data_IF_087220095823
#
_entry.id   IF_087220095823
#
_cell.length_a   1.000
_cell.length_b   1.000
_cell.length_c   1.000
_cell.angle_alpha   90.00
_cell.angle_beta   90.00
_cell.angle_gamma   90.00
#
_symmetry.space_group_name_H-M   'P 1'
#
loop_
_entity.id
_entity.type
_entity.pdbx_description
1 polymer ?
#
# COMPACT_ATOMS: atom_id res chain seq x y z
N UNK A 1 7.45 -2.81 -21.52
CA UNK A 1 8.73 -2.37 -20.78
C UNK A 1 8.78 -1.51 -20.75
N UNK A 2 9.10 -0.23 -21.43
CA UNK A 2 9.55 0.79 -21.64
C UNK A 2 8.67 1.95 -21.21
N UNK A 3 7.41 1.87 -22.16
CA UNK A 3 5.94 2.45 -21.69
C UNK A 3 5.49 2.54 -20.48
N UNK A 4 5.21 1.56 -19.63
CA UNK A 4 5.27 1.61 -18.25
C UNK A 4 6.16 2.45 -17.38
N UNK A 5 6.94 1.74 -17.88
CA UNK A 5 8.31 3.05 -16.79
C UNK A 5 8.35 4.35 -16.85
N UNK A 6 8.14 4.88 -18.50
CA UNK A 6 7.65 5.95 -18.70
C UNK A 6 6.48 6.61 -17.95
N UNK A 7 5.64 5.67 -18.19
CA UNK A 7 4.00 6.45 -17.23
C UNK A 7 4.06 6.53 -15.69
N UNK A 8 4.79 5.43 -15.25
CA UNK A 8 5.32 5.32 -14.12
C UNK A 8 5.86 6.13 -13.18
N UNK A 9 7.36 6.63 -14.22
CA UNK A 9 8.16 7.80 -13.63
C UNK A 9 7.33 9.20 -13.93
N UNK A 10 6.93 9.61 -14.81
CA UNK A 10 5.35 10.34 -15.12
C UNK A 10 4.78 10.86 -13.90
N UNK A 11 4.90 9.91 -13.45
CA UNK A 11 3.87 10.35 -11.92
C UNK A 11 4.44 10.23 -10.96
N UNK A 12 5.59 10.10 -10.96
CA UNK A 12 6.49 10.22 -9.47
C UNK A 12 7.42 11.79 -9.13
N UNK A 13 7.33 11.99 -8.04
CA UNK A 13 7.86 13.29 -7.89
C UNK A 13 8.79 13.59 -6.59
N UNK A 14 9.55 13.02 -6.71
CA UNK A 14 10.80 12.64 -5.28
C UNK A 14 12.04 12.76 -5.63
N UNK A 15 12.11 13.47 -4.83
CA UNK A 15 13.79 14.12 -4.59
C UNK A 15 15.35 12.68 -4.65
N UNK A 16 14.77 11.50 -4.46
CA UNK A 16 15.74 10.81 -4.65
C UNK A 16 15.20 9.62 -5.82
N UNK A 17 14.76 10.15 -6.75
CA UNK A 17 14.24 9.17 -7.73
C UNK A 17 14.25 10.26 -9.33
N UNK A 18 14.84 9.53 -10.20
CA UNK A 18 15.25 10.45 -11.45
C UNK A 18 13.94 11.10 -11.68
N UNK A 19 13.61 12.31 -11.98
CA UNK A 19 12.87 12.86 -12.55
C UNK A 19 12.61 12.35 -13.99
N UNK A 20 11.22 12.05 -14.91
CA UNK A 20 11.19 11.77 -16.06
C UNK A 20 11.47 12.85 -16.88
N UNK A 21 11.75 13.15 -17.96
CA UNK A 21 12.23 14.33 -18.81
C UNK A 21 11.18 14.44 -20.27
N UNK A 22 11.54 12.92 -20.77
CA UNK A 22 10.65 12.98 -21.97
C UNK A 22 10.52 11.31 -22.41
N UNK A 23 9.65 10.94 -23.53
CA UNK A 23 9.68 9.53 -23.54
C UNK A 23 9.54 9.67 -25.59
N UNK A 24 10.39 8.46 -26.30
CA UNK A 24 9.91 9.24 -27.36
C UNK A 24 10.23 7.96 -28.50
N UNK A 25 9.63 7.59 -29.81
CA UNK A 25 10.21 6.36 -30.81
C UNK A 25 11.47 6.83 -31.08
N UNK A 26 12.50 5.70 -31.44
CA UNK A 26 13.54 5.74 -31.94
C UNK A 26 13.45 5.13 -33.50
N UNK A 27 13.79 5.77 -34.74
CA UNK A 27 13.21 4.98 -35.35
C UNK A 27 14.34 5.15 -36.75
N UNK A 28 15.50 4.25 -36.80
CA UNK A 28 16.56 4.58 -37.91
C UNK A 28 16.48 3.24 -38.73
N UNK A 29 17.32 3.26 -39.93
CA UNK A 29 17.14 1.98 -40.87
C UNK A 29 17.97 1.01 -40.16
N UNK A 30 18.52 1.09 -38.98
CA UNK A 30 19.20 -0.30 -38.50
C UNK A 30 18.46 -0.56 -37.14
N UNK A 31 17.70 0.46 -36.81
CA UNK A 31 16.96 -0.05 -34.99
C UNK A 31 15.74 0.71 -34.85
N UNK A 32 14.83 0.20 -34.74
CA UNK A 32 13.54 0.45 -33.94
C UNK A 32 13.25 0.19 -32.11
N UNK A 33 13.04 1.58 -31.89
CA UNK A 33 12.82 0.89 -30.27
C UNK A 33 12.17 2.48 -29.70
N UNK A 34 12.42 2.16 -28.18
CA UNK A 34 12.03 3.55 -27.38
C UNK A 34 13.05 4.30 -26.80
N UNK A 35 12.97 5.41 -26.80
CA UNK A 35 14.35 6.28 -25.77
C UNK A 35 13.02 6.93 -24.53
N UNK A 36 13.46 6.19 -23.25
CA UNK A 36 13.30 7.06 -22.14
C UNK A 36 14.19 8.05 -21.45
N UNK A 37 14.17 9.06 -21.24
CA UNK A 37 14.92 10.26 -20.87
C UNK A 37 14.47 10.78 -19.20
N UNK A 38 15.54 10.70 -18.82
CA UNK A 38 15.29 11.02 -17.23
C UNK A 38 16.45 11.78 -16.75
N UNK A 39 15.97 12.29 -15.41
CA UNK A 39 17.87 13.66 -14.66
C UNK A 39 18.54 12.52 -14.89
N UNK A 40 19.79 12.71 -14.91
CA UNK A 40 21.12 12.41 -14.36
C UNK A 40 21.41 12.53 -12.94
N UNK A 41 21.33 11.28 -12.60
CA UNK A 41 22.17 11.40 -11.52
C UNK A 41 23.85 11.17 -11.37
N UNK A 42 24.65 11.95 -10.81
CA UNK A 42 26.27 11.62 -10.82
C UNK A 42 26.49 11.21 -10.15
N UNK A 43 26.40 9.97 -9.63
CA UNK A 43 26.39 8.93 -8.32
C UNK A 43 27.21 7.56 -9.45
N UNK A 44 27.21 6.56 -8.34
CA UNK A 44 27.74 5.18 -8.43
C UNK A 44 26.66 4.48 -8.03
N UNK A 45 26.52 3.42 -8.33
CA UNK A 45 25.60 2.30 -7.93
C UNK A 45 26.51 1.28 -6.97
N UNK A 46 25.87 0.64 -5.88
CA UNK A 46 26.28 0.02 -4.79
C UNK A 46 26.85 -1.19 -5.40
N UNK A 47 26.41 -1.58 -6.56
CA UNK A 47 27.52 -2.87 -7.14
C UNK A 47 28.55 -2.39 -7.59
N UNK A 48 28.45 -1.47 -8.08
CA UNK A 48 29.91 -0.72 -8.35
C UNK A 48 30.65 -0.73 -7.38
N UNK A 49 30.26 -0.21 -6.09
CA UNK A 49 31.24 -0.31 -5.23
C UNK A 49 31.51 -1.40 -4.13
N UNK A 50 30.87 -2.70 -4.53
CA UNK A 50 31.23 -3.66 -4.24
C UNK A 50 32.02 -4.09 -5.10
N UNK A 51 32.16 -4.29 -6.23
CA UNK A 51 32.68 -4.76 -7.21
C UNK A 51 34.18 -3.95 -7.02
N UNK A 52 34.47 -2.68 -6.68
CA UNK A 52 35.91 -2.06 -6.27
C UNK A 52 36.32 -2.85 -4.58
N UNK A 53 35.51 -3.24 -4.31
CA UNK A 53 36.15 -4.50 -3.03
C UNK A 53 35.49 -3.41 -1.77
N UNK A 54 34.66 -2.56 -1.40
CA UNK A 54 34.13 -1.52 -1.27
C UNK A 54 33.38 -2.35 0.16
N UNK A 55 33.30 -2.11 1.84
CA UNK A 55 33.02 -2.66 2.36
C UNK A 55 32.39 -1.72 3.48
N UNK A 56 31.21 -2.24 3.64
CA UNK A 56 29.96 -1.31 4.25
C UNK A 56 30.15 -1.47 5.83
N UNK A 57 29.86 -0.64 6.48
CA UNK A 57 29.69 -0.67 8.28
C UNK A 57 28.42 -0.75 8.48
N UNK A 58 28.09 -1.28 9.96
CA UNK A 58 26.50 -1.51 9.53
C UNK A 58 25.86 -0.18 9.97
N UNK A 59 26.46 1.05 10.55
CA UNK A 59 25.89 2.37 10.66
C UNK A 59 25.37 2.72 9.19
N UNK A 60 26.32 2.80 8.01
CA UNK A 60 26.00 2.98 6.58
C UNK A 60 25.29 2.04 6.14
N UNK A 61 24.99 0.73 6.30
CA UNK A 61 24.17 -0.15 5.88
C UNK A 61 22.65 0.29 6.51
N UNK A 62 22.65 0.52 7.79
CA UNK A 62 21.68 1.20 8.48
C UNK A 62 21.17 2.47 8.05
N UNK A 63 21.93 3.47 7.68
CA UNK A 63 21.77 5.08 6.61
C UNK A 63 21.04 4.53 5.72
N UNK A 64 21.24 3.63 4.62
CA UNK A 64 21.09 3.25 3.18
C UNK A 64 19.66 2.52 3.39
N UNK A 65 19.51 1.75 4.40
CA UNK A 65 17.96 1.12 4.74
C UNK A 65 16.95 2.18 4.69
N UNK A 66 17.66 3.31 5.68
CA UNK A 66 16.47 4.31 6.38
C UNK A 66 16.08 5.05 5.07
N UNK A 67 17.08 5.70 4.30
CA UNK A 67 16.59 5.87 3.41
C UNK A 67 15.75 5.37 1.55
N UNK A 68 16.36 4.30 2.08
CA UNK A 68 15.20 3.46 1.08
C UNK A 68 14.18 3.31 1.60
N UNK A 69 13.74 3.02 2.91
CA UNK A 69 12.48 2.60 3.43
C UNK A 69 12.05 3.96 3.35
N UNK A 70 12.56 5.60 3.39
CA UNK A 70 11.49 6.75 3.55
C UNK A 70 11.26 6.90 1.59
N UNK A 71 11.92 6.52 0.96
CA UNK A 71 11.64 6.02 -0.78
C UNK A 71 10.21 5.09 -1.00
N UNK A 72 10.59 3.84 0.03
CA UNK A 72 9.56 2.54 0.16
C UNK A 72 8.27 3.46 0.36
N UNK A 73 8.13 4.26 1.51
CA UNK A 73 7.31 4.88 2.40
C UNK A 73 6.30 5.19 1.48
N UNK A 74 7.01 6.32 0.01
CA UNK A 74 6.88 7.70 -0.46
C UNK A 74 5.88 6.83 -1.66
N UNK A 75 6.48 5.66 -2.39
CA UNK A 75 5.91 4.87 -3.59
C UNK A 75 4.54 3.82 -3.19
N UNK A 76 4.33 3.58 -1.99
CA UNK A 76 3.46 2.07 -1.35
C UNK A 76 2.20 3.57 -0.72
N UNK A 77 2.80 4.16 -0.39
CA UNK A 77 1.24 5.36 0.18
C UNK A 77 0.83 6.18 -1.25
N UNK A 78 1.00 5.55 -2.41
CA UNK A 78 0.26 6.46 -4.10
C UNK A 78 -1.03 5.52 -3.73
N UNK A 79 -1.61 6.12 -4.87
CA UNK A 79 -2.97 5.41 -5.19
C UNK A 79 -2.93 5.27 -6.57
N UNK A 80 -3.22 4.24 -7.05
CA UNK A 80 -2.38 2.92 -6.41
C UNK A 80 -1.20 3.03 -5.85
N UNK A 81 -0.74 2.62 -5.02
CA UNK A 81 0.54 1.76 -4.77
C UNK A 81 1.26 1.41 -5.55
N UNK A 82 2.99 1.91 -5.70
CA UNK A 82 3.85 1.76 -6.96
C UNK A 82 4.59 0.56 -5.87
N UNK A 83 4.67 -0.23 -6.70
CA UNK A 83 5.69 -1.63 -5.97
C UNK A 83 6.97 -1.58 -7.13
N UNK A 84 8.27 -1.10 -6.45
CA UNK A 84 9.37 -1.31 -7.45
C UNK A 84 9.75 -2.94 -8.03
N UNK A 85 10.03 -4.06 -7.04
CA UNK A 85 9.58 -5.12 -7.60
C UNK A 85 11.18 -5.71 -8.18
N UNK A 86 11.97 -4.49 -8.02
CA UNK A 86 13.34 -5.13 -8.45
C UNK A 86 14.44 -4.46 -8.07
N UNK A 87 14.48 -4.55 -6.65
CA UNK A 87 15.67 -3.23 -5.51
C UNK A 87 17.05 -4.16 -5.27
N UNK A 88 17.51 -3.66 -5.63
CA UNK A 88 18.97 -4.37 -5.50
C UNK A 88 19.82 -3.74 -5.43
N UNK A 89 21.39 -4.02 -5.42
CA UNK A 89 22.27 -3.37 -5.91
C UNK A 89 22.90 -2.12 -6.97
N UNK A 90 22.70 -2.91 -7.74
CA UNK A 90 22.74 -2.20 -9.33
C UNK A 90 21.30 -1.16 -9.27
N UNK A 91 20.66 -1.07 -8.76
CA UNK A 91 19.23 -0.19 -8.78
C UNK A 91 19.69 1.10 -7.95
N UNK A 92 20.43 1.13 -6.89
CA UNK A 92 20.93 1.92 -6.42
C UNK A 92 22.09 2.23 -6.07
N UNK A 93 21.64 4.09 -6.37
CA UNK A 93 22.73 4.89 -6.19
C UNK A 93 23.55 5.70 -4.85
N UNK A 94 24.51 5.94 -5.06
CA UNK A 94 25.47 6.71 -3.85
C UNK A 94 25.97 8.02 -4.25
N UNK A 95 24.88 8.95 -4.02
CA UNK A 95 26.05 10.25 -4.09
C UNK A 95 27.54 10.64 -3.40
N UNK A 96 27.51 11.78 -3.36
CA UNK A 96 28.66 12.36 -2.89
C UNK A 96 28.51 12.33 -0.82
N UNK A 97 30.02 11.88 -0.75
CA UNK A 97 29.89 11.19 0.43
C UNK A 97 30.31 12.58 1.36
N UNK A 98 29.17 13.25 1.70
CA UNK A 98 29.77 14.61 3.16
C UNK A 98 30.06 13.82 4.23
N UNK A 99 31.38 13.92 4.77
CA UNK A 99 31.88 13.93 5.97
C UNK A 99 32.05 11.91 6.25
N UNK A 100 31.43 11.43 7.53
CA UNK A 100 30.67 10.44 7.77
C UNK A 100 29.23 9.49 6.92
N UNK A 101 28.59 10.53 6.45
CA UNK A 101 27.56 10.13 5.83
C UNK A 101 27.38 8.74 4.80
N UNK A 102 27.04 8.36 4.44
CA UNK A 102 27.17 7.38 3.17
C UNK A 102 26.62 8.21 1.41
N UNK A 103 26.35 9.54 1.77
CA UNK A 103 25.72 10.56 0.88
C UNK A 103 23.85 10.32 0.49
N UNK A 104 23.70 10.97 -0.32
CA UNK A 104 22.47 11.13 -0.60
C UNK A 104 22.56 9.88 -1.60
N UNK A 105 21.00 8.77 -1.08
CA UNK A 105 20.60 7.45 -1.47
C UNK A 105 19.37 7.32 -2.70
N UNK A 106 19.55 6.91 -4.00
CA UNK A 106 18.37 7.29 -4.83
C UNK A 106 18.13 5.91 -5.55
N UNK A 107 17.35 5.57 -5.91
CA UNK A 107 16.72 4.53 -6.33
C UNK A 107 16.14 4.86 -7.42
N UNK A 108 16.50 4.06 -8.34
CA UNK A 108 16.37 3.84 -10.01
C UNK A 108 16.13 2.50 -10.64
N UNK A 109 15.84 2.74 -11.72
CA UNK A 109 14.60 1.52 -12.80
C UNK A 109 13.96 1.54 -12.62
N UNK A 110 12.60 1.91 -12.96
CA UNK A 110 11.34 1.65 -12.72
C UNK A 110 10.83 0.75 -13.65
N UNK A 111 11.55 -0.04 -14.39
CA UNK A 111 10.74 -0.84 -15.33
C UNK A 111 9.95 -2.47 -15.16
N UNK A 112 10.77 -2.21 -13.92
CA UNK A 112 10.34 -3.38 -13.23
C UNK A 112 8.58 -3.54 -12.52
N UNK A 113 8.30 -2.19 -12.50
CA UNK A 113 7.09 -1.61 -11.63
C UNK A 113 5.88 -2.06 -11.75
N UNK A 114 4.79 -2.45 -10.91
CA UNK A 114 3.95 -2.97 -10.90
C UNK A 114 2.74 -2.02 -10.03
N UNK A 115 2.04 -1.23 -10.76
CA UNK A 115 0.71 -0.51 -9.60
C UNK A 115 -0.50 -1.76 -9.53
N UNK A 116 -0.77 -1.61 -8.21
CA UNK A 116 -1.75 -2.76 -8.01
C UNK A 116 -3.35 -2.82 -8.89
N UNK A 117 -3.33 -2.05 -9.52
CA UNK A 117 -4.87 -1.35 -10.70
C UNK A 117 -4.54 -2.29 -11.72
N UNK A 118 -3.25 -3.32 -12.45
CA UNK A 118 -3.44 -3.88 -13.43
C UNK A 118 -3.38 -5.73 -13.77
N UNK A 119 -4.85 -5.52 -13.46
CA UNK A 119 -5.20 -6.83 -13.67
C UNK A 119 -5.67 -7.10 -15.35
N UNK A 120 -4.90 -8.06 -15.27
CA UNK A 120 -4.66 -8.85 -17.12
C UNK A 120 -3.77 -8.87 -18.01
N UNK A 121 -2.42 -8.76 -17.11
CA UNK A 121 -1.35 -8.94 -18.40
C UNK A 121 -0.89 -10.63 -18.41
N UNK A 122 -0.16 -10.26 -19.68
CA UNK A 122 0.86 -12.02 -19.85
C UNK A 122 1.57 -11.74 -19.09
N UNK A 123 1.55 -12.82 -17.68
CA UNK A 123 2.39 -13.37 -16.29
C UNK A 123 4.27 -13.72 -16.98
N UNK A 124 4.56 -12.17 -16.81
CA UNK A 124 6.28 -12.62 -16.60
C UNK A 124 6.53 -12.23 -15.41
N UNK A 125 7.40 -13.18 -14.98
CA UNK A 125 8.21 -13.46 -13.69
C UNK A 125 9.28 -11.64 -13.77
N UNK A 126 9.19 -11.14 -12.58
CA UNK A 126 10.07 -9.77 -12.92
C UNK A 126 11.13 -10.08 -11.85
N UNK A 127 12.39 -9.52 -11.78
CA UNK A 127 12.77 -9.31 -10.64
C UNK A 127 14.08 -10.32 -10.69
N UNK A 128 14.92 -10.22 -9.77
CA UNK A 128 16.46 -10.42 -9.79
C UNK A 128 16.65 -11.79 -8.49
N UNK A 129 17.45 -12.50 -9.56
CA UNK A 129 17.44 -14.32 -8.27
C UNK A 129 17.98 -13.52 -7.10
N UNK A 130 17.89 -14.27 -6.36
CA UNK A 130 18.52 -13.68 -4.73
C UNK A 130 17.68 -12.41 -3.72
N UNK A 131 17.56 -11.87 -4.19
CA UNK A 131 16.50 -10.80 -4.27
C UNK A 131 15.17 -10.79 -4.21
N UNK A 132 14.38 -11.51 -4.67
CA UNK A 132 13.27 -11.89 -4.88
C UNK A 132 12.50 -12.57 -3.93
N UNK A 133 11.59 -12.19 -3.70
CA UNK A 133 10.74 -12.98 -2.37
C UNK A 133 9.47 -13.87 -3.47
N UNK A 134 9.15 -14.90 -2.79
CA UNK A 134 8.74 -16.07 -3.04
C UNK A 134 6.96 -15.68 -3.65
N UNK A 135 6.15 -14.82 -3.26
CA UNK A 135 5.33 -14.34 -3.36
C UNK A 135 5.57 -13.82 -4.95
N UNK A 136 6.73 -13.32 -5.36
CA UNK A 136 6.56 -12.37 -6.72
C UNK A 136 6.65 -13.62 -7.96
N UNK A 137 7.52 -14.78 -7.59
CA UNK A 137 7.25 -15.65 -8.50
C UNK A 137 5.64 -15.93 -8.56
N UNK A 138 4.83 -16.14 -7.65
CA UNK A 138 3.45 -16.21 -8.16
C UNK A 138 2.93 -14.91 -9.14
N UNK A 139 3.25 -13.98 -9.41
CA UNK A 139 2.93 -12.34 -9.78
C UNK A 139 1.95 -11.85 -8.72
N UNK A 140 2.10 -11.84 -7.61
CA UNK A 140 1.62 -11.95 -6.03
C UNK A 140 2.38 -11.08 -5.45
N UNK A 141 2.65 -9.94 -5.81
CA UNK A 141 3.37 -8.99 -5.01
C UNK A 141 2.81 -8.17 -4.64
N UNK A 142 3.18 -7.51 -3.49
CA UNK A 142 2.51 -6.19 -2.29
C UNK A 142 3.78 -5.28 -2.07
N UNK A 143 3.28 -4.44 -1.52
CA UNK A 143 4.16 -3.33 -0.91
C UNK A 143 5.38 -4.10 -0.05
N UNK A 144 4.73 -5.17 0.81
CA UNK A 144 6.00 -5.75 1.81
C UNK A 144 7.07 -6.73 0.80
N UNK A 145 6.70 -6.61 -0.57
CA UNK A 145 7.75 -7.21 -1.67
C UNK A 145 8.80 -6.82 -1.85
N UNK A 146 8.74 -5.45 -1.69
CA UNK A 146 10.23 -4.60 -1.58
C UNK A 146 11.08 -5.07 -0.15
N UNK A 147 10.20 -4.61 0.18
CA UNK A 147 11.06 -5.36 1.83
C UNK A 147 11.82 -6.07 1.99
N UNK A 148 10.97 -7.38 1.58
CA UNK A 148 12.54 -8.51 1.08
C UNK A 148 13.66 -8.46 0.47
N UNK A 149 13.06 -7.66 -0.49
CA UNK A 149 14.32 -7.31 -1.88
C UNK A 149 15.24 -6.23 -1.12
N UNK A 150 14.09 -5.51 -0.04
CA UNK A 150 15.49 -4.20 0.33
C UNK A 150 16.52 -5.13 1.57
N UNK A 151 15.95 -5.80 2.30
CA UNK A 151 16.54 -7.09 3.39
C UNK A 151 17.61 -7.72 2.89
N UNK A 152 17.53 -8.22 1.39
CA UNK A 152 18.10 -9.31 0.79
C UNK A 152 19.40 -8.34 0.22
N UNK A 153 19.03 -7.15 -0.43
CA UNK A 153 20.39 -6.15 -0.51
C UNK A 153 20.93 -6.13 0.38
N UNK A 154 20.41 -5.47 1.61
CA UNK A 154 21.37 -5.29 2.64
C UNK A 154 21.66 -6.29 3.40
N UNK A 155 21.77 -7.37 3.79
CA UNK A 155 22.24 -8.74 3.58
C UNK A 155 23.42 -9.01 2.62
N UNK A 156 23.79 -8.51 1.74
CA UNK A 156 24.42 -8.63 0.85
C UNK A 156 25.68 -7.21 1.11
N UNK A 157 25.31 -6.40 1.67
CA UNK A 157 26.08 -5.04 2.26
C UNK A 157 26.90 -5.77 3.16
N UNK A 158 26.16 -6.23 4.15
CA UNK A 158 26.93 -6.72 5.46
C UNK A 158 27.85 -8.09 5.30
N UNK A 159 27.67 -8.83 4.50
CA UNK A 159 28.20 -10.26 4.42
C UNK A 159 29.20 -10.19 2.95
N UNK A 160 28.89 -9.27 2.03
CA UNK A 160 29.84 -9.46 0.75
C UNK A 160 29.53 -10.49 0.37
N UNK A 161 28.46 -11.11 0.31
CA UNK A 161 28.34 -12.91 -0.54
C UNK A 161 26.71 -12.33 -1.13
N UNK A 162 26.87 -12.57 -2.25
CA UNK A 162 25.34 -12.32 -3.14
C UNK A 162 24.10 -13.21 -2.47
N UNK A 163 23.26 -12.75 -1.95
CA UNK A 163 21.90 -13.47 -1.37
C UNK A 163 21.76 -15.17 -1.69
N UNK A 164 22.03 -15.05 -3.26
CA UNK A 164 21.49 -16.67 -4.06
C UNK A 164 22.72 -17.89 -3.32
N UNK A 165 23.81 -17.14 -2.95
CA UNK A 165 24.93 -18.15 -2.15
C UNK A 165 25.44 -18.21 -0.68
N UNK A 166 24.03 -17.48 -0.42
CA UNK A 166 24.22 -17.70 1.50
C UNK A 166 23.35 -18.95 1.33
N UNK A 167 23.44 -20.00 2.18
CA UNK A 167 22.61 -20.85 2.78
C UNK A 167 21.23 -20.78 2.62
N UNK A 168 20.40 -21.49 2.70
CA UNK A 168 18.88 -21.03 3.17
C UNK A 168 18.26 -22.40 3.79
N UNK A 169 17.51 -22.31 5.05
CA UNK A 169 16.90 -22.90 5.62
C UNK A 169 14.91 -22.31 6.07
N UNK A 170 14.38 -23.10 5.33
CA UNK A 170 13.05 -22.86 5.78
C UNK A 170 12.45 -21.79 4.69
N UNK A 171 13.52 -21.36 3.22
CA UNK A 171 13.70 -20.65 2.64
C UNK A 171 13.85 -19.05 2.88
N UNK A 172 14.63 -19.03 4.59
CA UNK A 172 15.07 -17.99 5.46
C UNK A 172 16.47 -18.45 4.87
N UNK A 173 17.26 -16.67 4.55
CA UNK A 173 18.97 -16.42 4.36
C UNK A 173 19.37 -16.41 5.63
N UNK A 174 20.57 -17.27 5.51
CA UNK A 174 21.23 -18.20 6.77
C UNK A 174 22.98 -16.85 6.87
N UNK A 175 22.71 -15.90 7.12
CA UNK A 175 23.71 -15.04 7.40
C UNK A 175 24.48 -14.60 7.88
N UNK A 176 23.91 -15.11 9.32
CA UNK A 176 24.34 -14.38 10.61
C UNK A 176 25.79 -14.49 11.36
N UNK A 177 26.00 -15.82 10.50
CA UNK A 177 27.98 -16.28 10.30
C UNK A 177 28.75 -15.47 9.50
N UNK A 178 28.34 -14.75 8.27
CA UNK A 178 28.70 -14.40 7.66
C UNK A 178 28.58 -12.77 7.59
N UNK A 179 28.36 -11.92 8.73
CA UNK A 179 28.50 -10.59 8.93
C UNK A 179 28.46 -10.27 10.38
N UNK A 180 29.18 -9.67 10.75
CA UNK A 180 29.90 -9.42 11.94
C UNK A 180 28.75 -8.07 12.06
N UNK A 181 27.77 -7.64 12.69
CA UNK A 181 26.54 -6.83 13.03
C UNK A 181 25.96 -6.94 14.73
N UNK A 182 25.68 -5.79 15.06
CA UNK A 182 24.89 -5.93 16.29
C UNK A 182 23.55 -7.05 16.18
N UNK A 183 23.32 -8.22 17.52
CA UNK A 183 22.52 -8.81 17.51
C UNK A 183 20.82 -8.10 17.04
N UNK A 184 20.76 -6.74 17.38
CA UNK A 184 19.24 -5.82 17.24
C UNK A 184 18.91 -5.64 15.36
N UNK A 185 20.60 -5.76 14.86
CA UNK A 185 20.31 -5.47 13.44
C UNK A 185 20.01 -7.02 12.89
N UNK A 186 20.79 -7.67 13.17
CA UNK A 186 20.43 -9.33 12.67
C UNK A 186 19.03 -9.55 12.85
N UNK A 187 18.20 -9.38 14.45
CA UNK A 187 17.19 -9.20 14.07
C UNK A 187 16.09 -8.99 13.28
N UNK A 188 16.68 -7.55 13.11
CA UNK A 188 15.62 -6.42 11.96
C UNK A 188 15.57 -6.93 10.75
N UNK A 189 16.89 -7.48 9.91
CA UNK A 189 17.07 -8.13 8.89
C UNK A 189 16.61 -9.34 8.61
N UNK A 190 16.87 -10.34 9.90
CA UNK A 190 15.83 -11.42 9.63
C UNK A 190 14.69 -11.15 9.44
N UNK A 191 13.85 -10.31 10.21
CA UNK A 191 11.87 -10.18 10.27
C UNK A 191 12.25 -9.49 8.77
N UNK A 192 12.86 -8.69 8.26
CA UNK A 192 12.40 -8.06 7.54
C UNK A 192 13.16 -8.96 5.79
N UNK A 193 13.45 -9.80 5.92
CA UNK A 193 13.84 -10.90 5.05
C UNK A 193 12.69 -11.87 5.08
N UNK A 194 12.05 -12.21 5.88
CA UNK A 194 11.04 -13.28 6.41
C UNK A 194 9.85 -13.70 5.01
N UNK A 195 10.55 -14.87 4.50
CA UNK A 195 9.49 -15.62 3.50
C UNK A 195 7.78 -15.52 3.81
N UNK A 196 7.31 -15.61 5.27
CA UNK A 196 6.16 -15.30 5.24
C UNK A 196 5.80 -13.93 5.59
N UNK A 197 4.92 -13.50 4.71
CA UNK A 197 3.99 -12.21 4.92
C UNK A 197 3.71 -11.46 6.23
N UNK A 198 2.85 -12.72 6.80
CA UNK A 198 2.22 -12.36 7.95
C UNK A 198 3.36 -12.31 9.26
N UNK A 199 4.54 -12.89 9.15
CA UNK A 199 6.05 -13.03 10.42
C UNK A 199 6.74 -11.32 9.04
N UNK A 200 6.72 -10.76 8.25
CA UNK A 200 7.59 -9.97 8.19
C UNK A 200 7.03 -8.58 8.79
N UNK A 201 7.32 -7.74 7.99
CA UNK A 201 7.54 -6.05 8.33
C UNK A 201 6.12 -5.78 7.32
N UNK A 202 4.65 -5.21 8.11
CA UNK A 202 3.65 -5.13 6.92
C UNK A 202 3.72 -4.23 6.18
N UNK A 203 4.49 -2.86 6.39
CA UNK A 203 4.62 -2.11 5.91
C UNK A 203 5.82 -1.49 5.89
N UNK A 204 6.63 -0.27 5.01
CA UNK A 204 8.07 0.54 4.39
C UNK A 204 8.19 1.68 6.59
N UNK A 205 6.76 1.72 6.64
CA UNK A 205 6.62 2.53 7.60
C UNK A 205 7.22 1.90 9.42
N UNK A 206 6.30 0.69 9.10
CA UNK A 206 6.85 -0.43 10.44
C UNK A 206 8.42 -0.48 10.41
N UNK A 207 8.93 -1.13 9.21
CA UNK A 207 10.38 -1.37 9.20
C UNK A 207 11.33 -0.02 9.69
N UNK A 208 11.15 0.89 9.23
CA UNK A 208 11.98 2.10 9.85
C UNK A 208 11.74 2.34 11.16
N UNK A 209 10.54 2.16 11.55
CA UNK A 209 10.01 2.99 13.01
C UNK A 209 10.76 1.57 13.72
N UNK A 210 11.42 0.10 13.66
CA UNK A 210 11.69 -0.77 14.17
C UNK A 210 13.37 -0.57 14.34
N UNK A 211 13.65 -0.18 13.20
CA UNK A 211 15.22 0.55 12.98
C UNK A 211 15.44 1.57 13.47
N UNK A 212 14.87 2.47 13.71
CA UNK A 212 15.41 3.49 14.44
C UNK A 212 15.15 3.28 16.46
N UNK A 213 14.68 2.28 16.63
CA UNK A 213 14.30 1.91 18.19
C UNK A 213 14.92 1.23 18.73
N UNK A 214 16.28 0.81 17.85
CA UNK A 214 17.32 -0.12 18.42
C UNK A 214 17.99 -0.69 19.37
N UNK A 215 16.78 -2.09 19.48
CA UNK A 215 16.94 -2.79 20.22
C UNK A 215 16.16 -3.08 21.47
N UNK A 216 15.61 -2.13 21.82
CA UNK A 216 14.37 -2.23 22.85
C UNK A 216 13.78 -3.88 22.88
N UNK A 217 13.37 -4.78 23.61
CA UNK A 217 12.89 -5.87 23.54
C UNK A 217 11.26 -5.42 22.52
N UNK A 218 11.24 -6.28 21.80
CA UNK A 218 10.14 -6.52 20.64
C UNK A 218 9.00 -6.79 21.78
N UNK A 219 8.26 -6.49 22.52
CA UNK A 219 7.07 -5.99 23.03
C UNK A 219 6.31 -5.55 21.82
N UNK A 220 5.01 -6.52 21.62
CA UNK A 220 4.26 -5.86 20.49
C UNK A 220 4.09 -4.03 20.52
N UNK A 221 4.75 -3.24 20.26
CA UNK A 221 4.65 -2.07 20.22
C UNK A 221 3.81 -1.87 19.33
N UNK A 222 2.74 -1.91 19.14
CA UNK A 222 1.23 -1.13 18.39
C UNK A 222 1.45 -0.06 19.35
N UNK A 223 2.24 0.77 18.70
CA UNK A 223 2.38 2.28 18.97
C UNK A 223 3.41 3.28 19.20
N UNK A 224 4.05 3.70 18.02
CA UNK A 224 4.16 5.25 17.92
C UNK A 224 4.18 5.93 16.76
N UNK A 225 3.43 6.80 17.05
CA UNK A 225 3.88 7.87 15.78
C UNK A 225 2.73 7.75 14.51
N UNK A 226 2.50 6.88 14.09
CA UNK A 226 1.43 6.65 12.54
C UNK A 226 0.97 7.92 12.54
N UNK A 227 1.68 9.28 12.26
CA UNK A 227 1.37 10.59 12.21
C UNK A 227 0.09 10.39 10.62
N UNK A 228 -0.76 11.36 11.05
CA UNK A 228 -2.05 11.21 9.74
C UNK A 228 -0.89 11.27 8.00
N UNK A 229 -1.45 10.56 7.32
CA UNK A 229 -0.67 9.96 5.87
C UNK A 229 -1.11 10.91 5.54
N UNK A 230 0.29 11.88 4.68
CA UNK A 230 0.50 12.70 3.88
C UNK A 230 -0.63 12.96 2.36
N UNK A 231 -1.56 13.70 2.41
CA UNK A 231 -3.05 13.69 1.83
C UNK A 231 -3.94 13.34 1.96
N UNK A 232 -3.80 12.27 3.38
CA UNK A 232 -5.57 12.13 3.78
C UNK A 232 -6.35 12.97 3.73
N UNK A 233 -7.38 12.74 3.18
CA UNK A 233 -8.91 13.52 3.57
C UNK A 233 -9.53 13.68 4.95
N UNK A 234 -9.32 12.41 5.01
CA UNK A 234 -9.93 12.57 6.88
C UNK A 234 -9.70 13.01 7.46
N UNK A 235 -10.97 13.60 8.44
CA UNK A 235 -11.06 14.65 9.23
C UNK A 235 -11.20 14.00 10.82
N UNK A 236 -10.13 13.92 12.05
CA UNK A 236 -10.38 13.48 13.08
C UNK A 236 -10.01 14.93 13.90
N UNK A 237 -11.69 14.59 14.92
CA UNK A 237 -11.61 15.99 16.30
C UNK A 237 -11.61 14.97 17.23
N UNK A 238 -10.49 15.21 18.10
CA UNK A 238 -10.32 14.28 19.33
C UNK A 238 -10.51 15.49 20.59
N UNK A 239 -11.28 15.11 21.71
CA UNK A 239 -11.05 15.74 22.83
C UNK A 239 -11.44 14.99 24.10
N UNK A 240 -11.26 15.27 25.61
CA UNK A 240 -11.67 14.78 26.57
C UNK A 240 -12.89 14.15 26.50
N UNK A 241 -13.94 14.41 26.03
CA UNK A 241 -15.48 14.13 25.48
C UNK A 241 -15.46 13.07 24.51
N UNK A 242 -15.26 13.53 23.77
CA UNK A 242 -15.96 12.41 22.20
C UNK A 242 -14.24 12.42 21.24
N UNK A 243 -14.14 11.53 20.34
CA UNK A 243 -13.90 11.33 19.06
C UNK A 243 -14.71 11.10 18.03
N UNK A 244 -14.55 12.44 17.04
CA UNK A 244 -15.04 12.33 15.75
C UNK A 244 -14.09 12.37 14.64
N UNK A 245 -14.62 11.25 13.85
CA UNK A 245 -13.75 11.20 12.74
C UNK A 245 -15.07 11.34 11.39
N UNK A 246 -14.45 11.71 10.06
CA UNK A 246 -14.88 12.05 8.95
C UNK A 246 -14.49 11.69 7.48
N UNK A 247 -14.73 10.67 7.62
CA UNK A 247 -14.28 10.01 6.17
C UNK A 247 -15.14 10.23 4.72
N UNK A 248 -14.45 11.58 3.72
CA UNK A 248 -15.43 11.81 2.65
C UNK A 248 -15.22 10.67 1.95
N UNK A 249 -16.26 10.22 0.98
CA UNK A 249 -15.80 9.45 -0.41
C UNK A 249 -14.51 9.34 -1.37
N UNK A 250 -14.48 8.36 -1.81
CA UNK A 250 -12.91 8.06 -2.66
C UNK A 250 -12.96 8.87 -4.06
N UNK A 251 -14.56 9.88 -3.74
CA UNK A 251 -14.45 10.39 -5.37
C UNK A 251 -14.88 9.38 -6.64
N UNK A 252 -14.39 9.93 -7.94
CA UNK A 252 -15.50 9.29 -8.74
C UNK A 252 -14.10 8.39 -9.18
N UNK A 253 -14.29 6.96 -9.24
CA UNK A 253 -13.48 5.51 -9.99
C UNK A 253 -13.72 5.27 -11.44
N UNK A 254 -13.12 4.74 -12.17
CA UNK A 254 -13.40 4.46 -13.62
C UNK A 254 -14.86 4.17 -13.82
N UNK A 255 -15.11 2.76 -13.05
CA UNK A 255 -16.45 2.35 -12.92
C UNK A 255 -17.35 3.11 -12.25
N UNK A 256 -17.07 4.11 -11.62
CA UNK A 256 -18.47 4.79 -11.10
C UNK A 256 -18.86 5.79 -11.95
N UNK A 257 -17.85 6.57 -12.76
CA UNK A 257 -17.94 7.01 -13.99
C UNK A 257 -18.58 6.31 -15.17
N UNK A 258 -18.57 5.27 -15.70
CA UNK A 258 -19.18 4.52 -16.46
C UNK A 258 -20.91 4.31 -16.07
N UNK A 259 -20.84 3.62 -14.40
CA UNK A 259 -22.20 3.32 -14.05
C UNK A 259 -23.11 4.92 -13.92
N UNK A 260 -22.16 5.69 -13.92
CA UNK A 260 -22.90 7.34 -13.43
C UNK A 260 -23.08 7.92 -14.92
N UNK A 261 -22.55 7.61 -16.13
CA UNK A 261 -23.32 8.35 -17.32
C UNK A 261 -24.61 7.08 -17.82
N UNK A 262 -24.46 5.75 -17.58
CA UNK A 262 -25.24 4.92 -17.76
C UNK A 262 -26.63 5.02 -16.78
N UNK A 263 -26.53 5.76 -15.63
CA UNK A 263 -27.24 6.48 -15.02
C UNK A 263 -28.24 7.41 -15.26
N UNK A 264 -27.41 8.31 -16.07
CA UNK A 264 -28.19 9.30 -16.69
C UNK A 264 -28.56 9.22 -17.66
N UNK A 265 -28.37 8.47 -18.66
CA UNK A 265 -28.86 7.60 -20.11
C UNK A 265 -30.23 7.11 -19.87
N UNK A 266 -30.08 6.27 -18.80
CA UNK A 266 -31.30 5.39 -18.02
C UNK A 266 -32.46 6.54 -17.56
N UNK A 267 -32.11 7.18 -16.71
CA UNK A 267 -32.94 8.37 -16.07
C UNK A 267 -33.68 8.88 -17.19
N UNK A 268 -32.87 9.19 -18.36
CA UNK A 268 -33.55 10.31 -19.64
C UNK A 268 -34.50 9.54 -20.46
N UNK A 269 -34.42 8.14 -20.68
CA UNK A 269 -34.97 7.52 -21.31
C UNK A 269 -36.28 6.53 -20.17
N UNK A 270 -36.33 6.80 -19.37
CA UNK A 270 -37.56 6.68 -18.21
C UNK A 270 -38.16 7.92 -18.73
N UNK A 271 -37.50 9.04 -18.90
CA UNK A 271 -38.70 10.38 -19.28
C UNK A 271 -39.07 10.33 -20.23
N UNK A 272 -38.54 10.15 -21.39
CA UNK A 272 -38.84 9.78 -22.71
C UNK A 272 -39.96 8.69 -22.82
N UNK A 273 -39.96 7.50 -22.29
CA UNK A 273 -41.04 6.50 -21.92
C UNK A 273 -42.39 7.54 -21.35
N UNK A 274 -42.11 8.43 -20.39
CA UNK A 274 -42.86 9.08 -19.91
C UNK A 274 -43.87 10.05 -21.10
N UNK A 275 -43.15 10.49 -21.93
CA UNK A 275 -43.65 11.95 -23.45
C UNK A 275 -44.67 10.29 -24.30
N UNK A 276 -44.14 8.80 -24.05
CA UNK A 276 -45.15 8.19 -25.44
C UNK A 276 -46.48 8.08 -24.87
N UNK A 277 -46.85 7.00 -23.84
CA UNK A 277 -48.32 7.00 -23.79
C UNK A 277 -48.43 6.63 -21.91
N UNK A 278 -49.34 6.60 -21.43
CA UNK A 278 -49.81 6.36 -19.98
C UNK A 278 -49.14 4.93 -19.73
N UNK A 279 -49.73 3.83 -20.54
CA UNK A 279 -49.34 2.79 -20.07
C UNK A 279 -47.69 2.61 -19.90
N UNK A 280 -46.74 2.83 -21.16
CA UNK A 280 -45.27 3.09 -20.79
C UNK A 280 -44.79 4.08 -19.39
N UNK A 281 -45.43 4.59 -19.10
CA UNK A 281 -45.35 5.72 -17.88
C UNK A 281 -45.18 4.81 -16.84
N UNK A 282 -46.54 4.13 -16.84
CA UNK A 282 -46.85 3.23 -15.19
C UNK A 282 -46.08 2.09 -15.33
N UNK A 283 -45.46 1.40 -16.57
CA UNK A 283 -44.47 0.46 -16.60
C UNK A 283 -42.67 0.70 -16.20
N UNK A 284 -43.03 2.03 -16.44
CA UNK A 284 -41.05 2.56 -16.56
C UNK A 284 -41.43 3.02 -14.63
N UNK A 285 -42.29 2.87 -13.92
CA UNK A 285 -42.22 3.20 -12.85
C UNK A 285 -41.20 2.20 -11.71
N UNK A 286 -41.77 0.72 -12.54
CA UNK A 286 -40.64 -0.41 -11.67
C UNK A 286 -38.95 -0.31 -11.95
N UNK A 287 -38.91 0.83 -12.72
CA UNK A 287 -37.60 0.68 -13.13
C UNK A 287 -37.25 1.86 -12.70
N UNK A 288 -37.84 2.95 -12.13
CA UNK A 288 -37.23 4.14 -11.69
C UNK A 288 -36.27 4.40 -10.14
N UNK A 289 -36.88 3.11 -9.34
CA UNK A 289 -36.09 2.91 -8.07
C UNK A 289 -34.28 2.50 -8.35
N UNK A 290 -34.40 1.78 -9.34
CA UNK A 290 -32.86 1.29 -10.44
C UNK A 290 -32.51 2.70 -10.62
N UNK A 291 -32.84 2.90 -11.65
CA UNK A 291 -32.14 4.19 -11.91
C UNK A 291 -31.72 5.28 -10.75
N UNK A 292 -32.73 5.76 -9.80
CA UNK A 292 -32.57 6.52 -8.24
C UNK A 292 -30.89 6.11 -7.63
N UNK A 293 -31.33 4.56 -7.53
CA UNK A 293 -30.07 3.33 -6.67
C UNK A 293 -28.84 3.81 -7.41
N UNK A 294 -28.62 3.93 -8.72
CA UNK A 294 -27.61 3.93 -9.30
C UNK A 294 -27.06 4.98 -9.41
N UNK A 295 -27.79 6.24 -9.91
CA UNK A 295 -27.50 8.03 -9.59
C UNK A 295 -27.15 8.13 -8.24
N UNK A 296 -27.74 7.38 -7.32
CA UNK A 296 -27.37 8.01 -5.80
C UNK A 296 -25.99 7.13 -5.34
N UNK A 297 -25.42 5.92 -6.04
CA UNK A 297 -24.38 5.47 -5.73
C UNK A 297 -23.01 5.78 -6.61
N UNK A 298 -23.46 6.32 -7.94
CA UNK A 298 -22.35 6.73 -9.06
C UNK A 298 -22.29 8.10 -9.30
N UNK A 299 -23.06 8.85 -8.75
CA UNK A 299 -22.50 10.23 -8.59
C UNK A 299 -22.64 10.92 -7.26
N UNK A 300 -24.04 10.66 -6.62
CA UNK A 300 -24.14 11.28 -5.49
C UNK A 300 -23.78 11.24 -4.44
N UNK A 301 -23.32 10.14 -4.24
CA UNK A 301 -22.60 9.70 -2.84
C UNK A 301 -21.26 9.81 -3.16
N UNK A 302 -20.48 9.55 -4.28
CA UNK A 302 -19.09 9.95 -4.71
C UNK A 302 -18.72 11.37 -4.63
N UNK A 303 -19.10 12.65 -4.77
CA UNK A 303 -19.14 13.42 -4.47
C UNK A 303 -19.64 13.96 -3.49
N UNK A 304 -20.42 14.07 -2.61
CA UNK A 304 -21.07 15.04 -1.31
C UNK A 304 -21.41 13.53 -0.44
N UNK A 305 -20.84 11.98 -0.61
CA UNK A 305 -21.20 11.36 0.08
C UNK A 305 -19.71 11.37 1.90
N UNK A 306 -20.24 11.18 2.87
CA UNK A 306 -19.40 11.32 3.93
C UNK A 306 -19.96 10.23 5.37
N UNK A 307 -18.28 9.60 5.63
CA UNK A 307 -18.80 8.67 6.76
C UNK A 307 -18.41 9.57 7.88
N UNK A 308 -19.53 9.64 8.48
CA UNK A 308 -19.46 10.18 10.11
C UNK A 308 -19.14 9.28 11.30
N UNK A 309 -18.22 9.30 12.21
CA UNK A 309 -18.37 8.35 12.70
C UNK A 309 -17.84 9.53 14.29
N UNK A 310 -18.47 8.74 15.05
CA UNK A 310 -18.90 9.67 16.71
C UNK A 310 -18.53 8.55 17.58
N UNK A 311 -17.65 8.78 18.68
CA UNK A 311 -17.64 8.25 20.07
C UNK A 311 -17.45 8.66 20.90
N UNK A 312 -18.82 9.14 21.44
CA UNK A 312 -18.87 9.77 23.15
C UNK A 312 -18.57 9.16 24.17
N UNK A 313 -19.02 9.34 25.25
CA UNK A 313 -18.80 8.98 26.64
C UNK A 313 -20.06 7.51 26.81
N UNK A 314 -21.01 7.42 25.82
CA UNK A 314 -22.04 6.77 26.45
C UNK A 314 -22.05 5.53 25.32
N UNK A 315 -21.62 5.84 23.93
CA UNK A 315 -22.38 5.34 22.69
C UNK A 315 -21.07 6.03 21.44
N UNK A 316 -21.41 5.13 20.65
CA UNK A 316 -20.55 5.04 19.45
C UNK A 316 -21.86 5.35 18.03
N UNK A 317 -21.35 6.37 17.79
CA UNK A 317 -22.36 6.54 16.06
C UNK A 317 -21.61 6.25 14.70
N UNK A 318 -22.49 5.73 13.91
CA UNK A 318 -22.04 5.68 12.47
C UNK A 318 -23.20 6.19 11.75
N UNK A 319 -22.86 7.28 11.07
CA UNK A 319 -23.79 8.16 10.69
C UNK A 319 -23.15 8.45 9.06
N UNK A 320 -24.07 7.96 8.01
CA UNK A 320 -23.56 7.51 6.50
C UNK A 320 -24.34 9.20 6.31
N UNK A 321 -23.41 9.88 5.58
CA UNK A 321 -24.24 11.32 5.16
C UNK A 321 -23.77 11.74 3.84
N UNK A 322 -24.98 12.49 3.15
CA UNK A 322 -25.23 13.30 2.15
C UNK A 322 -24.46 14.85 2.41
N UNK A 323 -23.81 15.18 2.50
CA UNK A 323 -23.79 16.88 2.93
C UNK A 323 -23.92 16.56 4.68
N UNK A 324 -24.95 17.37 4.52
CA UNK A 324 -25.95 17.45 6.29
C UNK A 324 -26.86 16.68 6.37
N UNK A 325 -27.47 16.07 5.49
CA UNK A 325 -28.27 15.02 5.28
C UNK A 325 -27.68 13.70 5.72
N UNK A 326 -28.29 13.23 7.18
CA UNK A 326 -28.05 11.71 7.65
C UNK A 326 -29.12 10.53 7.00
N UNK A 327 -28.45 9.82 5.99
CA UNK A 327 -28.98 8.56 5.14
C UNK A 327 -29.36 7.44 6.07
N UNK A 328 -28.42 7.10 6.85
CA UNK A 328 -28.19 5.70 7.55
C UNK A 328 -27.58 6.39 8.86
N UNK A 329 -27.91 5.65 10.00
CA UNK A 329 -27.26 5.81 11.40
C UNK A 329 -26.97 4.67 11.66
N UNK A 330 -26.24 4.17 12.53
CA UNK A 330 -25.80 3.07 13.26
C UNK A 330 -25.14 3.42 14.47
N UNK A 331 -25.39 2.79 15.95
CA UNK A 331 -25.56 2.96 17.19
C UNK A 331 -25.08 1.84 17.87
N UNK A 332 -24.10 1.74 18.88
CA UNK A 332 -24.19 0.62 19.86
C UNK A 332 -23.77 2.07 21.24
N UNK A 333 -23.32 1.00 22.51
CA UNK A 333 -23.10 1.60 23.40
C UNK A 333 -21.72 1.66 23.24
N UNK A 334 -20.74 2.82 24.11
CA UNK A 334 -19.63 2.60 24.33
C UNK A 334 -18.80 1.58 24.91
N UNK A 335 -19.64 1.10 25.73
CA UNK A 335 -19.20 0.11 26.97
C UNK A 335 -19.39 -1.15 26.71
N UNK A 336 -19.98 -1.50 25.21
CA UNK A 336 -20.19 -2.79 24.28
C UNK A 336 -19.33 -2.66 23.54
N UNK A 337 -18.17 -1.87 23.50
CA UNK A 337 -17.11 -1.81 22.43
C UNK A 337 -15.75 -3.14 23.32
N UNK A 338 -15.29 -3.85 22.71
CA UNK A 338 -14.70 -4.52 23.32
C UNK A 338 -13.18 -5.08 22.42
N UNK A 339 -13.23 -5.17 21.50
CA UNK A 339 -12.52 -5.79 20.28
C UNK A 339 -12.27 -4.42 19.11
N UNK A 340 -11.18 -4.44 18.90
CA UNK A 340 -10.40 -3.85 17.63
C UNK A 340 -9.56 -4.43 16.92
N UNK A 341 -9.80 -4.94 16.02
CA UNK A 341 -9.00 -5.94 15.19
C UNK A 341 -8.75 -5.25 13.26
N UNK A 342 -7.47 -5.41 13.44
CA UNK A 342 -6.59 -4.72 12.18
C UNK A 342 -6.14 -6.02 11.58
N UNK A 343 -7.02 -6.55 10.08
CA UNK A 343 -6.19 -7.53 9.52
C UNK A 343 -5.28 -6.65 8.22
N UNK A 344 -4.31 -6.34 8.11
CA UNK A 344 -3.36 -6.33 6.97
C UNK A 344 -3.63 -7.08 5.49
N UNK A 345 -3.54 -6.79 4.38
CA UNK A 345 -3.40 -7.00 2.86
C UNK A 345 -2.68 -8.42 3.39
N UNK A 346 -3.39 -9.54 3.30
CA UNK A 346 -2.77 -10.95 3.43
C UNK A 346 -3.64 -11.66 2.30
N UNK A 347 -2.75 -12.69 1.83
CA UNK A 347 -3.65 -13.74 1.05
C UNK A 347 -3.43 -15.26 1.51
N UNK A 348 -4.85 -15.53 1.36
CA UNK A 348 -5.56 -16.48 2.44
C UNK A 348 -5.45 -17.59 1.42
N UNK A 349 -5.36 -19.06 2.13
CA UNK A 349 -5.65 -20.11 1.19
C UNK A 349 -7.12 -20.49 1.96
N UNK A 350 -7.96 -21.23 1.23
CA UNK A 350 -9.17 -21.78 1.69
C UNK A 350 -8.86 -23.08 2.31
N UNK A 351 -9.09 -23.21 3.40
CA UNK A 351 -8.84 -24.13 4.71
C UNK A 351 -10.15 -25.32 4.19
N UNK A 352 -10.96 -25.78 2.97
CA UNK A 352 -11.25 -26.88 2.75
C UNK A 352 -11.66 -26.54 0.92
N UNK A 353 -11.30 -27.36 0.53
CA UNK A 353 -11.19 -26.95 -0.73
C UNK A 353 -12.45 -27.90 -1.80
N UNK A 354 -13.52 -28.10 -1.37
CA UNK A 354 -14.81 -28.30 -1.86
C UNK A 354 -15.36 -28.60 -3.70
N UNK A 355 -15.02 -27.28 -4.00
CA UNK A 355 -15.11 -27.42 -4.89
C UNK A 355 -14.23 -26.56 -6.19
N UNK A 356 -14.06 -27.57 -7.08
CA UNK A 356 -12.95 -27.35 -8.11
C UNK A 356 -12.51 -26.12 -8.84
N UNK A 357 -13.37 -24.85 -8.44
CA UNK A 357 -12.81 -23.73 -9.03
C UNK A 357 -11.94 -22.18 -8.21
N UNK A 358 -11.63 -22.76 -7.40
CA UNK A 358 -10.55 -22.01 -6.73
C UNK A 358 -9.53 -22.57 -6.07
N UNK A 359 -8.08 -22.74 -6.85
CA UNK A 359 -7.03 -23.50 -6.12
C UNK A 359 -5.80 -22.31 -5.91
N UNK A 360 -6.65 -21.12 -6.13
CA UNK A 360 -5.39 -19.93 -5.96
C UNK A 360 -5.66 -19.44 -4.17
N UNK A 361 -4.65 -18.70 -3.75
CA UNK A 361 -5.05 -17.70 -2.60
C UNK A 361 -5.95 -16.86 -2.88
N UNK A 362 -6.97 -16.23 -2.48
CA UNK A 362 -7.64 -15.14 -2.55
C UNK A 362 -6.48 -13.80 -1.56
N UNK A 363 -6.79 -12.95 -2.63
CA UNK A 363 -6.14 -11.51 -1.88
C UNK A 363 -7.51 -10.99 -0.76
N UNK A 364 -6.95 -11.30 0.43
CA UNK A 364 -7.88 -10.28 1.52
C UNK A 364 -7.19 -8.81 2.00
N UNK A 365 -7.81 -8.02 1.22
CA UNK A 365 -7.83 -6.48 1.73
C UNK A 365 -7.36 -6.12 3.01
N UNK A 366 -6.75 -5.34 3.36
CA UNK A 366 -6.87 -4.76 4.36
C UNK A 366 -8.14 -4.54 5.23
N UNK A 367 -8.54 -4.43 6.42
CA UNK A 367 -9.65 -4.15 7.40
C UNK A 367 -9.11 -3.84 8.60
N UNK A 368 -10.06 -2.86 8.97
CA UNK A 368 -10.14 -2.73 10.64
C UNK A 368 -11.53 -2.37 11.10
N UNK A 369 -11.80 -3.41 11.97
CA UNK A 369 -12.91 -3.82 12.58
C UNK A 369 -13.13 -3.66 13.88
N UNK A 370 -14.46 -2.80 13.98
CA UNK A 370 -14.55 -2.47 15.41
C UNK A 370 -15.67 -2.80 16.13
N UNK A 371 -15.25 -4.14 17.04
CA UNK A 371 -16.88 -4.83 17.83
C UNK A 371 -17.08 -4.31 18.95
N UNK A 372 -18.60 -4.16 18.93
CA UNK A 372 -19.56 -3.51 20.16
C UNK A 372 -20.87 -4.51 20.21
N UNK A 373 -20.12 -5.34 21.33
CA UNK A 373 -21.28 -6.57 21.84
C UNK A 373 -21.16 -7.10 20.24
N UNK A 374 -22.49 -7.39 20.09
CA UNK A 374 -22.71 -8.15 18.35
C UNK A 374 -22.67 -7.49 17.11
N UNK A 375 -21.82 -6.45 17.65
CA UNK A 375 -22.54 -5.40 16.26
C UNK A 375 -20.75 -5.14 15.57
N UNK A 376 -20.53 -5.51 14.40
CA UNK A 376 -19.15 -5.41 13.61
C UNK A 376 -19.49 -3.74 12.74
N UNK A 377 -18.40 -2.82 13.17
CA UNK A 377 -18.19 -2.05 12.40
C UNK A 377 -16.54 -2.04 11.54
N UNK A 378 -16.94 -1.78 10.24
CA UNK A 378 -15.66 -2.66 9.32
C UNK A 378 -15.37 -1.75 8.54
N UNK A 379 -14.37 -1.39 7.85
CA UNK A 379 -13.59 -0.19 7.49
C UNK A 379 -12.07 -1.05 6.75
N UNK A 380 -12.81 -0.95 5.22
CA UNK A 380 -11.69 -1.94 4.46
C UNK A 380 -11.15 -0.16 2.78
N UNK A 381 -10.39 -0.26 2.38
CA UNK A 381 -9.97 0.01 1.45
C UNK A 381 -10.73 0.37 0.32
N UNK A 382 -11.92 0.30 0.26
CA UNK A 382 -13.25 0.78 -0.65
C UNK A 382 -14.05 1.95 0.58
N UNK A 383 -13.77 2.02 1.71
CA UNK A 383 -13.87 3.13 2.46
C UNK A 383 -12.73 4.41 2.68
N UNK A 384 -11.69 3.39 2.69
CA UNK A 384 -10.41 4.39 2.99
C UNK A 384 -9.07 4.53 1.66
N UNK A 385 -8.33 5.45 1.42
CA UNK A 385 -7.70 5.30 0.28
C UNK A 385 -6.47 4.38 0.16
N UNK A 386 -5.75 4.11 1.31
CA UNK A 386 -4.71 3.51 1.35
C UNK A 386 -4.97 2.70 2.64
N UNK A 387 -4.06 1.78 2.77
CA UNK A 387 -3.71 0.91 3.72
C UNK A 387 -2.91 1.67 5.44
N UNK A 388 -1.88 2.80 5.13
CA UNK A 388 -1.58 3.43 5.64
C UNK A 388 -2.50 4.37 6.72
N UNK A 389 -3.76 4.97 5.63
CA UNK A 389 -4.87 5.47 6.62
C UNK A 389 -5.50 4.15 7.77
N UNK A 390 -5.52 2.87 7.13
CA UNK A 390 -6.00 2.29 8.21
C UNK A 390 -5.50 2.08 9.34
N UNK A 391 -4.36 1.48 9.27
CA UNK A 391 -2.87 1.95 10.56
C UNK A 391 -2.98 3.08 10.51
N UNK A 392 -3.29 4.30 10.55
CA UNK A 392 -3.54 5.47 11.42
C UNK A 392 -4.62 5.44 12.26
N UNK A 393 -5.86 5.00 11.74
CA UNK A 393 -7.06 5.09 11.92
C UNK A 393 -7.20 4.16 13.27
N UNK A 394 -6.73 2.91 13.26
CA UNK A 394 -7.03 1.73 13.83
C UNK A 394 -5.84 2.14 15.33
N UNK A 395 -4.88 3.31 14.96
CA UNK A 395 -4.21 3.10 16.23
C UNK A 395 -4.83 4.75 17.02
N UNK A 396 -5.41 5.75 16.52
CA UNK A 396 -6.13 6.69 17.25
C UNK A 396 -7.16 6.16 17.68
N UNK A 397 -7.91 4.78 17.13
CA UNK A 397 -9.13 4.58 18.06
C UNK A 397 -8.44 3.65 18.95
N UNK A 398 -7.55 2.75 19.26
CA UNK A 398 -6.75 2.27 20.29
C UNK A 398 -6.46 3.34 21.26
N UNK A 399 -5.40 4.07 21.02
CA UNK A 399 -5.37 4.88 21.64
C UNK A 399 -6.13 5.94 22.51
N UNK A 400 -7.29 6.22 21.96
CA UNK A 400 -8.40 7.03 22.46
C UNK A 400 -9.70 6.37 23.44
N UNK A 401 -9.47 4.66 22.71
CA UNK A 401 -10.44 3.64 23.80
C UNK A 401 -9.52 3.15 24.17
N UNK A 402 -8.59 3.23 24.51
CA UNK A 402 -7.68 2.60 25.67
C UNK A 402 -7.60 0.48 25.22
N UNK A 403 -7.91 -0.09 24.13
CA UNK A 403 -8.29 -1.22 23.47
C UNK A 403 -7.07 -1.39 22.77
N UNK A 404 -6.15 -2.47 23.37
CA UNK A 404 -5.21 -3.46 22.02
C UNK A 404 -6.00 -3.58 21.36
N UNK A 405 -5.52 -3.15 20.04
CA UNK A 405 -5.01 -3.94 18.07
C UNK A 405 -4.81 -5.29 17.89
N UNK A 406 -6.21 -5.98 18.03
CA UNK A 406 -5.97 -7.93 17.80
C UNK A 406 -5.82 -7.95 16.45
N UNK A 407 -4.26 -8.87 15.91
CA UNK A 407 -4.52 -9.11 14.71
C UNK A 407 -5.52 -10.41 14.20
#
# INVERSE_FOLDING_TARGET
MFEREAQTLKSLSHPFIPAYLDYFEVNSPTYKGFALVQTYIPAQTIEQYLQTGRKFTEVEVQEIAKALLEILIYLHNLNPPVIHRDIKPSNILLGERSGNSVGSVYLIDFGSVQTVAAEGGTRTIVGTYGYMPQEQFGDRTVPASDLYSLGATLIYLVTGTHPADLPQKDFCIQFQQFANISPYFTNWLQKITEPSLEKRFSSATQALIALEQGGGEYTEITALAVGKPAGSKIQLTKNEDFLEIIIPSLGFQSLTIFLGLFAIAWNLFILFLWTINTLSALFSLLFWELGFYLMYHSILYPLFGSLKIRIDKDKITFDTQLETWKIRRRSASRTSINKLIYTPRCFTYPKNPTVIESYGPHLQSAKLELWAGVEKFEFDLDTLKSEAELEWLAKELSDWLGIEISS
#
